data_IF_648242479345
#
_entry.id   IF_648242479345
#
_cell.length_a   1.000
_cell.length_b   1.000
_cell.length_c   1.000
_cell.angle_alpha   90.00
_cell.angle_beta   90.00
_cell.angle_gamma   90.00
#
_symmetry.space_group_name_H-M   'P 1'
#
loop_
_entity.id
_entity.type
_entity.pdbx_description
1 polymer ?
#
# COMPACT_ATOMS: atom_id res chain seq x y z
N UNK A 1 -10.64 12.69 -3.84
CA UNK A 1 -10.80 13.72 -4.55
C UNK A 1 -9.98 14.57 -4.79
N UNK A 2 -9.18 15.30 -5.76
CA UNK A 2 -8.50 15.93 -5.78
C UNK A 2 -8.92 17.06 -4.93
N UNK A 3 -9.98 17.72 -4.52
CA UNK A 3 -10.60 18.72 -3.52
C UNK A 3 -10.31 18.16 -2.02
N UNK A 4 -9.84 17.21 -1.67
CA UNK A 4 -10.09 16.90 -0.23
C UNK A 4 -8.68 17.29 0.51
N UNK A 5 -9.14 18.09 2.00
CA UNK A 5 -8.41 18.77 2.58
C UNK A 5 -7.55 17.72 3.44
N UNK A 6 -8.44 16.35 3.01
CA UNK A 6 -6.92 15.05 4.36
C UNK A 6 -7.62 14.04 3.27
N UNK A 7 -6.36 13.22 3.03
CA UNK A 7 -6.56 11.90 2.53
C UNK A 7 -6.46 10.78 3.65
N UNK A 8 -7.24 9.76 3.59
CA UNK A 8 -7.81 8.92 4.65
C UNK A 8 -7.26 7.08 4.45
N UNK A 9 -6.40 6.67 4.04
CA UNK A 9 -6.21 5.65 3.55
C UNK A 9 -6.23 4.39 4.30
N UNK A 10 -6.08 3.22 3.59
CA UNK A 10 -5.49 1.66 4.69
C UNK A 10 -4.62 0.96 3.36
N UNK A 11 -3.61 0.08 4.54
CA UNK A 11 -3.04 -0.26 3.53
C UNK A 11 -3.16 -2.24 3.98
N UNK A 12 -3.21 -2.77 2.60
CA UNK A 12 -3.12 -3.94 2.89
C UNK A 12 -2.46 -4.74 2.37
N UNK A 13 -2.08 -6.54 2.63
CA UNK A 13 -0.85 -7.00 2.15
C UNK A 13 -1.18 -7.36 0.42
N UNK A 14 -0.40 -7.61 -0.48
CA UNK A 14 -0.91 -7.79 -1.70
C UNK A 14 -1.62 -9.15 -1.75
N UNK A 15 -1.22 -10.26 -1.43
CA UNK A 15 -1.46 -11.73 -1.43
C UNK A 15 -3.11 -11.59 -0.64
N UNK A 16 -3.10 -10.69 0.15
CA UNK A 16 -4.71 -11.14 0.87
C UNK A 16 -5.84 -10.51 -0.44
N UNK A 17 -5.14 -9.00 -0.37
CA UNK A 17 -6.45 -7.96 -1.09
C UNK A 17 -5.97 -9.05 -2.77
N UNK A 18 -5.34 -9.29 -3.27
CA UNK A 18 -5.62 -9.94 -4.74
C UNK A 18 -6.26 -11.04 -4.26
N UNK A 19 -6.62 -11.81 -3.21
CA UNK A 19 -7.18 -12.66 -3.14
C UNK A 19 -8.67 -12.50 -3.13
N UNK A 20 -8.89 -11.29 -2.03
CA UNK A 20 -10.41 -11.07 -1.83
C UNK A 20 -11.26 -10.32 -3.06
N UNK A 21 -10.28 -10.03 -4.10
CA UNK A 21 -10.73 -8.94 -5.26
C UNK A 21 -10.86 -10.26 -6.11
N UNK A 22 -11.11 -11.67 -5.91
CA UNK A 22 -11.14 -12.42 -6.14
C UNK A 22 -9.95 -12.83 -7.60
N UNK A 23 -9.06 -12.71 -8.10
CA UNK A 23 -7.63 -12.73 -8.88
C UNK A 23 -7.79 -14.14 -8.65
N UNK A 24 -7.47 -14.43 -10.27
CA UNK A 24 -7.42 -16.01 -10.47
C UNK A 24 -5.71 -16.51 -9.96
N UNK A 25 -5.75 -17.97 -9.92
CA UNK A 25 -4.26 -17.85 -9.30
C UNK A 25 -3.20 -17.65 -10.26
N UNK A 26 -3.33 -17.69 -11.41
CA UNK A 26 -2.10 -16.97 -12.20
C UNK A 26 -1.83 -15.75 -12.02
N UNK A 27 -3.21 -14.85 -11.88
CA UNK A 27 -2.86 -13.57 -11.80
C UNK A 27 -1.95 -13.34 -10.44
N UNK A 28 -2.34 -13.96 -9.67
CA UNK A 28 -1.49 -13.60 -8.15
C UNK A 28 -0.49 -14.04 -7.54
N UNK A 29 -0.15 -15.28 -8.94
CA UNK A 29 1.57 -15.67 -8.99
C UNK A 29 1.93 -14.64 -9.74
N UNK A 30 1.69 -14.13 -10.82
CA UNK A 30 2.54 -13.31 -11.46
C UNK A 30 2.89 -12.03 -10.49
N UNK A 31 1.52 -11.28 -9.64
CA UNK A 31 1.90 -10.38 -9.00
C UNK A 31 3.15 -10.85 -7.69
N UNK A 32 3.23 -12.15 -7.48
CA UNK A 32 3.99 -12.46 -6.40
C UNK A 32 5.32 -12.70 -6.90
N UNK A 33 5.36 -13.20 -8.20
CA UNK A 33 6.90 -13.16 -9.16
C UNK A 33 7.52 -11.85 -9.39
N UNK A 34 6.96 -10.53 -9.26
CA UNK A 34 7.36 -9.38 -9.28
C UNK A 34 7.42 -8.39 -8.24
N UNK A 35 7.14 -9.40 -7.23
CA UNK A 35 7.74 -8.90 -5.72
C UNK A 35 6.50 -7.94 -4.95
N UNK A 36 5.15 -7.84 -5.58
CA UNK A 36 4.20 -7.37 -4.80
C UNK A 36 4.31 -7.67 -3.29
N UNK A 37 3.94 -6.98 -2.75
CA UNK A 37 4.22 -6.83 -0.89
C UNK A 37 2.68 -6.23 -0.74
N UNK A 38 2.49 -5.14 -0.89
CA UNK A 38 1.71 -4.15 -0.12
C UNK A 38 0.64 -3.85 -1.24
N UNK A 39 -0.52 -3.22 -0.91
CA UNK A 39 -1.55 -2.91 -2.01
C UNK A 39 -2.01 -1.76 -1.19
N UNK A 40 -2.93 -0.71 -2.21
CA UNK A 40 -3.57 0.34 -1.48
C UNK A 40 -4.07 1.14 -2.79
N UNK A 41 -5.28 1.75 -2.18
CA UNK A 41 -6.18 2.56 -3.32
C UNK A 41 -6.25 1.63 -4.59
N UNK A 42 -6.09 0.41 -4.52
CA UNK A 42 -6.07 -0.28 -6.14
C UNK A 42 -4.56 -0.41 -7.08
N UNK A 43 -3.57 0.43 -6.43
CA UNK A 43 -2.50 -0.13 -6.60
C UNK A 43 -1.47 -0.93 -5.97
N UNK A 44 -0.67 -1.92 -6.18
CA UNK A 44 0.23 -2.99 -6.16
C UNK A 44 1.42 -2.40 -6.38
N UNK A 45 2.05 -2.91 -5.19
CA UNK A 45 3.46 -2.29 -5.12
C UNK A 45 4.28 -3.57 -4.45
N UNK A 46 6.06 -3.00 -4.97
CA UNK A 46 6.92 -3.98 -3.89
C UNK A 46 7.57 -3.35 -2.60
N UNK A 47 8.32 -4.45 -2.33
CA UNK A 47 8.65 -3.31 -1.15
C UNK A 47 9.87 -1.88 -1.17
N UNK A 48 10.47 -1.94 -2.60
CA UNK A 48 10.95 -0.54 -2.82
C UNK A 48 10.05 0.53 -3.23
N UNK A 49 9.08 0.82 -2.80
CA UNK A 49 7.80 1.48 -3.46
C UNK A 49 7.60 1.50 -5.07
N UNK A 50 7.87 0.70 -6.03
CA UNK A 50 7.35 0.60 -6.92
C UNK A 50 5.88 0.25 -7.47
N UNK A 51 5.24 0.73 -8.00
CA UNK A 51 3.62 0.29 -8.29
C UNK A 51 4.18 -0.31 -9.58
N UNK A 52 3.77 -1.92 -9.45
CA UNK A 52 3.88 -3.11 -10.18
C UNK A 52 2.41 -3.11 -11.22
N UNK A 53 0.97 -2.50 -10.29
CA UNK A 53 0.09 -2.58 -11.28
C UNK A 53 -0.86 -2.07 -10.42
N UNK A 54 -2.11 -1.63 -11.08
CA UNK A 54 -2.75 -0.70 -10.59
C UNK A 54 -4.20 -1.07 -11.47
N UNK A 55 -5.41 -0.96 -10.58
CA UNK A 55 -6.39 -1.15 -11.11
C UNK A 55 -7.27 0.28 -11.53
N UNK A 56 -8.46 0.03 -12.25
CA UNK A 56 -9.10 1.36 -12.75
C UNK A 56 -9.90 1.36 -11.59
N UNK A 57 -9.56 2.76 -10.51
CA UNK A 57 -10.33 3.22 -9.57
C UNK A 57 -10.66 5.01 -10.04
N UNK A 58 -12.15 4.74 -9.47
CA UNK A 58 -12.13 6.04 -9.77
C UNK A 58 -11.90 7.12 -8.03
N UNK A 59 -11.27 7.80 -8.77
CA UNK A 59 -11.17 8.22 -7.38
C UNK A 59 -9.58 9.01 -7.51
N UNK A 60 -8.86 9.34 -6.10
CA UNK A 60 -7.38 9.40 -6.35
C UNK A 60 -6.60 8.48 -6.16
N UNK A 61 -5.73 7.93 -7.20
CA UNK A 61 -4.75 7.03 -7.06
C UNK A 61 -2.93 7.33 -6.29
N UNK A 62 -2.66 5.91 -5.98
CA UNK A 62 -1.94 6.00 -5.16
C UNK A 62 -0.29 6.64 -5.69
N UNK A 63 -0.70 6.88 -6.88
CA UNK A 63 0.69 8.08 -7.58
C UNK A 63 0.21 9.56 -7.48
N UNK A 64 -1.42 9.98 -7.16
CA UNK A 64 -1.28 10.98 -7.17
C UNK A 64 -1.56 11.98 -5.74
N UNK A 65 -1.25 10.99 -4.80
CA UNK A 65 -1.39 11.15 -3.63
C UNK A 65 -0.63 11.71 -2.76
N UNK A 66 0.77 11.81 -3.56
CA UNK A 66 2.14 12.27 -3.71
C UNK A 66 1.58 14.17 -3.47
N UNK A 67 0.71 14.54 -4.20
CA UNK A 67 0.73 15.70 -4.22
C UNK A 67 -0.30 16.45 -3.40
N UNK A 68 -0.69 15.39 -2.37
CA UNK A 68 -2.18 15.73 -1.44
C UNK A 68 -1.10 16.65 -0.28
N UNK A 69 -1.72 17.50 0.17
CA UNK A 69 -0.99 18.14 1.42
C UNK A 69 -0.90 17.73 2.59
N UNK A 70 -2.12 16.74 2.45
CA UNK A 70 -2.16 16.05 4.08
C UNK A 70 -2.59 14.61 3.75
N UNK A 71 -1.80 13.63 4.02
CA UNK A 71 -2.04 12.47 3.68
C UNK A 71 -1.99 11.34 4.77
N UNK A 72 -2.45 10.57 5.54
CA UNK A 72 -2.65 9.70 6.61
C UNK A 72 -3.25 8.50 6.35
N UNK A 73 -2.00 7.28 6.31
CA UNK A 73 -1.95 5.99 6.07
C UNK A 73 -2.78 5.10 7.60
N UNK A 74 -3.35 4.77 7.36
CA UNK A 74 -3.62 3.62 8.81
C UNK A 74 -3.56 2.49 8.86
N UNK A 75 -2.76 1.30 9.16
CA UNK A 75 -2.38 -0.17 9.12
C UNK A 75 -1.76 -0.49 10.27
N UNK A 76 -1.80 -1.55 10.92
CA UNK A 76 -1.33 -2.54 11.65
C UNK A 76 -1.03 -3.74 11.92
N UNK A 77 -0.20 -4.46 12.28
CA UNK A 77 -0.09 -5.74 12.41
C UNK A 77 1.53 -6.08 12.22
N UNK A 78 1.96 -7.09 12.79
CA UNK A 78 3.96 -7.02 12.07
C UNK A 78 4.05 -7.73 11.20
N UNK A 79 2.71 -8.78 10.66
CA UNK A 79 2.12 -9.12 9.40
C UNK A 79 2.12 -7.96 7.82
N UNK A 80 1.84 -7.19 8.31
CA UNK A 80 1.81 -6.09 6.86
C UNK A 80 3.08 -5.22 7.10
N UNK A 81 4.26 -5.50 8.05
CA UNK A 81 5.33 -4.46 8.02
C UNK A 81 5.85 -4.47 6.67
N UNK A 82 5.92 -5.15 5.73
CA UNK A 82 6.35 -4.92 4.57
C UNK A 82 5.57 -4.30 3.66
N UNK A 83 3.68 -4.92 3.32
CA UNK A 83 3.15 -3.91 2.95
C UNK A 83 3.54 -2.53 3.79
N UNK A 84 3.36 -1.58 4.24
CA UNK A 84 3.19 -0.52 4.75
C UNK A 84 4.61 -0.12 4.53
N UNK A 85 5.48 -0.71 4.55
CA UNK A 85 7.27 -0.16 4.18
C UNK A 85 6.84 0.17 2.48
N UNK A 86 6.38 -0.86 1.62
CA UNK A 86 6.36 -0.26 0.14
C UNK A 86 5.34 0.32 0.04
N UNK A 87 3.95 0.98 0.24
CA UNK A 87 2.96 1.60 0.11
C UNK A 87 3.45 3.01 0.62
N UNK A 88 4.24 3.04 1.78
CA UNK A 88 4.93 4.26 2.12
C UNK A 88 5.79 4.64 1.34
N UNK A 89 7.03 3.97 0.82
CA UNK A 89 7.38 4.49 0.13
C UNK A 89 6.89 4.76 -1.61
N UNK A 90 6.16 4.46 -1.70
CA UNK A 90 5.50 4.68 -2.93
C UNK A 90 4.73 6.22 -2.72
N UNK A 91 4.19 6.48 -1.77
CA UNK A 91 3.49 7.48 -1.49
C UNK A 91 4.48 9.05 -1.27
N UNK A 92 5.67 8.32 -0.96
CA UNK A 92 7.20 9.77 -0.46
C UNK A 92 6.39 10.60 0.40
N UNK A 93 4.77 10.57 0.90
CA UNK A 93 4.89 11.63 1.74
C UNK A 93 4.02 11.03 2.88
N UNK A 94 3.38 11.87 3.75
CA UNK A 94 1.93 11.31 4.65
C UNK A 94 2.90 10.92 6.42
N UNK A 95 1.38 10.80 6.89
CA UNK A 95 1.96 10.29 8.15
C UNK A 95 0.92 8.65 8.19
N UNK A 96 1.88 8.04 8.89
CA UNK A 96 1.36 6.33 9.17
C UNK A 96 0.82 6.63 10.76
N UNK A 97 -0.08 6.16 10.79
CA UNK A 97 -0.46 5.51 12.12
C UNK A 97 -1.34 4.34 12.41
N UNK A 98 -0.10 3.34 12.84
CA UNK A 98 0.53 2.29 13.10
C UNK A 98 0.26 1.81 14.85
N UNK A 99 0.57 0.25 15.33
CA UNK A 99 0.40 -0.27 16.33
C UNK A 99 2.59 -0.29 16.49
N UNK A 100 2.40 -0.96 17.70
CA UNK A 100 3.74 -1.24 18.05
C UNK A 100 4.52 -2.22 17.03
N UNK A 101 3.55 -3.83 17.33
CA UNK A 101 4.10 -4.59 16.68
C UNK A 101 4.24 -4.50 15.42
N UNK A 102 3.82 -3.84 14.22
CA UNK A 102 4.23 -2.95 12.78
C UNK A 102 5.42 -1.81 12.86
N UNK A 103 5.34 -1.21 14.14
CA UNK A 103 6.59 -0.45 14.43
C UNK A 103 7.83 -0.94 14.50
N UNK A 104 7.65 -1.66 15.26
CA UNK A 104 9.28 -2.67 15.62
C UNK A 104 9.59 -3.52 14.77
N UNK A 105 8.70 -3.83 14.22
CA UNK A 105 8.86 -5.39 12.54
C UNK A 105 9.74 -4.14 11.42
N UNK A 106 9.21 -2.88 11.17
CA UNK A 106 9.70 -1.45 10.08
C UNK A 106 11.24 -1.79 10.72
N UNK A 107 11.52 -0.98 11.88
CA UNK A 107 12.31 -0.15 12.35
C UNK A 107 13.21 -1.47 12.17
N UNK A 108 13.18 -3.01 12.22
CA UNK A 108 13.95 -3.70 12.32
C UNK A 108 14.76 -4.10 10.72
N UNK A 109 13.66 -3.78 9.50
CA UNK A 109 13.83 -3.86 8.15
C UNK A 109 14.63 -2.45 7.60
N UNK A 110 15.08 -1.48 8.53
CA UNK A 110 15.15 -0.50 7.81
C UNK A 110 16.99 -0.07 8.77
#
# INVERSE_FOLDING_TARGET
TARAQVVIFGIGRADRMARKRGMTTLQRDALHSLGACGESLGCYCGLDGKILYGTNNVGISLREIKFHPHVIAVAGGASKAEAIVGVMRACHTGTLVTDEGAAEKIIQML
#
